data_IF_491894074274
#
_entry.id   IF_491894074274
#
_cell.length_a   1.000
_cell.length_b   1.000
_cell.length_c   1.000
_cell.angle_alpha   90.00
_cell.angle_beta   90.00
_cell.angle_gamma   90.00
#
_symmetry.space_group_name_H-M   'P 1'
#
loop_
_entity.id
_entity.type
_entity.pdbx_description
1 polymer ?
#
# COMPACT_ATOMS: atom_id res chain seq x y z
N UNK A 1 -6.25 93.12 3.17
CA UNK A 1 -5.48 91.62 1.66
C UNK A 1 -4.05 90.88 1.56
N UNK A 2 -4.77 89.75 2.10
CA UNK A 2 -3.95 88.50 1.93
C UNK A 2 -4.04 87.85 1.02
N UNK A 3 -2.49 87.61 0.59
CA UNK A 3 -2.45 86.73 -0.90
C UNK A 3 -2.26 85.40 -0.75
N UNK A 4 -3.19 84.61 -0.97
CA UNK A 4 -3.01 82.74 -0.60
C UNK A 4 -2.38 82.55 -1.90
N UNK A 5 -1.20 81.60 -1.98
CA UNK A 5 -0.92 80.78 -2.67
C UNK A 5 -1.42 79.84 -2.48
N UNK A 6 -1.62 78.94 -3.70
CA UNK A 6 -2.19 77.48 -3.61
C UNK A 6 -0.84 77.06 -4.56
N UNK A 7 -0.24 76.06 -3.58
CA UNK A 7 1.03 74.87 -4.00
C UNK A 7 0.29 73.81 -4.76
N UNK A 8 -0.05 73.80 -5.95
CA UNK A 8 -0.49 72.25 -6.58
C UNK A 8 0.66 71.21 -6.30
N UNK A 9 0.38 70.60 -5.53
CA UNK A 9 1.51 69.16 -5.31
C UNK A 9 0.92 68.13 -6.13
N UNK A 10 2.16 68.16 -7.18
CA UNK A 10 1.80 66.74 -8.15
C UNK A 10 2.30 65.54 -7.37
N UNK A 11 1.09 64.89 -7.37
CA UNK A 11 1.14 63.24 -6.86
C UNK A 11 2.02 62.14 -7.75
N UNK A 12 3.05 62.19 -8.04
CA UNK A 12 3.89 61.03 -8.77
C UNK A 12 3.06 59.93 -8.25
N UNK A 13 2.58 58.66 -9.06
CA UNK A 13 1.65 57.93 -8.65
C UNK A 13 3.01 56.58 -9.18
N UNK A 14 3.58 56.30 -8.08
CA UNK A 14 4.81 55.05 -8.87
C UNK A 14 4.42 53.39 -8.59
N UNK A 15 3.58 53.01 -9.93
CA UNK A 15 3.14 51.38 -9.85
C UNK A 15 4.35 50.58 -9.34
N UNK A 16 4.40 50.08 -8.76
CA UNK A 16 4.93 48.69 -8.36
C UNK A 16 4.57 47.98 -9.29
N UNK A 17 5.55 47.28 -10.31
CA UNK A 17 5.80 46.48 -10.98
C UNK A 17 5.71 44.99 -10.07
N UNK A 18 5.05 44.06 -9.59
CA UNK A 18 4.83 42.96 -9.02
C UNK A 18 5.16 41.96 -10.40
N UNK A 19 6.70 41.75 -9.78
CA UNK A 19 7.63 40.61 -10.18
C UNK A 19 6.84 39.31 -10.09
N UNK A 20 5.81 38.71 -11.05
CA UNK A 20 5.74 37.59 -10.64
C UNK A 20 6.69 36.67 -10.55
N UNK A 21 6.85 36.08 -9.50
CA UNK A 21 8.28 34.98 -8.79
C UNK A 21 7.54 33.69 -9.51
N UNK A 22 8.53 32.95 -10.23
CA UNK A 22 8.64 32.05 -10.98
C UNK A 22 8.79 30.91 -9.99
N UNK A 23 7.53 30.23 -9.31
CA UNK A 23 7.55 29.42 -8.49
C UNK A 23 9.06 28.13 -8.92
N UNK A 24 9.83 27.87 -7.55
CA UNK A 24 11.14 26.89 -7.94
C UNK A 24 10.18 25.93 -8.45
N UNK A 25 10.26 25.17 -9.65
CA UNK A 25 10.48 23.53 -10.09
C UNK A 25 10.62 23.25 -8.91
N UNK A 26 9.80 22.50 -8.21
CA UNK A 26 9.14 21.02 -7.08
C UNK A 26 10.54 20.15 -7.88
N UNK A 27 11.72 20.59 -7.07
CA UNK A 27 12.83 19.52 -7.33
C UNK A 27 11.68 17.89 -6.51
N UNK A 28 11.64 17.14 -7.86
CA UNK A 28 10.94 15.67 -7.37
C UNK A 28 11.75 14.98 -6.35
N UNK A 29 11.14 15.46 -4.70
CA UNK A 29 11.93 14.33 -3.30
C UNK A 29 11.73 13.36 -3.76
N UNK A 30 12.55 12.36 -4.09
CA UNK A 30 12.57 10.47 -3.63
C UNK A 30 10.88 10.08 -3.62
N UNK A 31 10.00 9.79 -4.48
CA UNK A 31 8.99 9.29 -3.58
C UNK A 31 9.37 8.25 -3.08
N UNK A 32 8.49 8.49 -1.90
CA UNK A 32 8.65 7.52 -0.77
C UNK A 32 8.14 6.07 -1.56
N UNK A 33 9.27 5.02 -0.84
CA UNK A 33 8.76 3.51 -0.77
C UNK A 33 7.98 2.80 0.28
N UNK A 34 7.45 1.62 -0.44
CA UNK A 34 6.90 1.04 0.62
C UNK A 34 7.94 0.53 1.81
N UNK A 35 8.12 0.33 2.93
CA UNK A 35 9.22 -0.42 3.62
C UNK A 35 9.23 -1.86 4.36
N UNK A 36 9.37 -2.55 2.75
CA UNK A 36 9.37 -3.94 3.04
C UNK A 36 10.14 -4.50 3.44
N UNK A 37 9.94 -5.27 4.39
CA UNK A 37 10.51 -6.35 5.58
C UNK A 37 10.62 -7.54 4.63
N UNK A 38 11.61 -8.08 5.00
CA UNK A 38 11.84 -9.83 3.86
C UNK A 38 12.75 -10.39 5.37
N UNK A 39 12.89 -9.79 6.18
CA UNK A 39 13.21 -11.01 7.46
C UNK A 39 12.31 -11.55 8.65
N UNK A 40 11.64 -12.50 8.21
CA UNK A 40 10.18 -12.59 9.38
C UNK A 40 10.75 -12.30 10.74
N UNK A 41 11.98 -12.40 11.24
CA UNK A 41 12.38 -12.13 12.74
C UNK A 41 12.54 -10.65 12.82
N UNK A 42 13.10 -9.83 12.17
CA UNK A 42 12.39 -8.23 12.34
C UNK A 42 11.58 -8.18 12.44
N UNK A 43 10.19 -8.86 11.37
CA UNK A 43 8.96 -8.47 11.43
C UNK A 43 8.36 -8.86 13.13
N UNK A 44 8.72 -10.15 13.73
CA UNK A 44 8.23 -10.48 14.97
C UNK A 44 8.68 -10.03 15.85
N UNK A 45 10.30 -9.08 16.08
CA UNK A 45 11.09 -8.56 16.70
C UNK A 45 9.70 -6.77 16.82
N UNK A 46 9.31 -6.66 15.75
CA UNK A 46 8.65 -5.29 15.41
C UNK A 46 7.55 -5.03 15.99
N UNK A 47 7.13 -6.44 15.71
CA UNK A 47 5.43 -6.69 16.66
C UNK A 47 5.86 -6.79 18.37
N UNK A 48 6.48 -7.18 18.63
CA UNK A 48 6.57 -7.28 20.19
C UNK A 48 6.84 -5.98 20.92
N UNK A 49 7.55 -5.31 20.31
CA UNK A 49 7.58 -4.04 20.64
C UNK A 49 6.12 -2.79 20.32
N UNK A 50 5.47 -3.28 19.45
CA UNK A 50 4.73 -2.05 18.65
C UNK A 50 4.12 -3.02 18.05
N UNK A 51 2.96 -3.63 18.59
CA UNK A 51 1.98 -4.34 17.72
C UNK A 51 0.93 -3.50 16.49
N UNK A 52 0.77 -4.10 15.19
CA UNK A 52 0.65 -3.55 14.19
C UNK A 52 0.07 -4.37 13.14
N UNK A 53 -0.91 -4.15 12.19
CA UNK A 53 -1.66 -4.62 11.36
C UNK A 53 -0.29 -5.48 10.28
N UNK A 54 -0.41 -6.44 9.61
CA UNK A 54 0.68 -7.01 8.59
C UNK A 54 0.07 -6.74 7.11
N UNK A 55 0.79 -6.56 6.07
CA UNK A 55 -0.05 -6.61 4.85
C UNK A 55 1.43 -7.81 4.27
N UNK A 56 1.03 -8.78 3.94
CA UNK A 56 2.18 -9.92 3.18
C UNK A 56 1.96 -9.85 1.34
N UNK A 57 2.72 -9.57 0.46
CA UNK A 57 3.04 -9.77 -0.43
C UNK A 57 3.71 -10.72 -1.12
N UNK A 58 2.98 -11.93 -1.18
CA UNK A 58 3.45 -13.10 -2.03
C UNK A 58 3.21 -12.85 -3.06
N UNK A 59 4.78 -13.36 -3.82
CA UNK A 59 5.37 -12.89 -4.75
C UNK A 59 6.59 -14.26 -5.41
N UNK A 60 6.60 -14.95 -6.63
CA UNK A 60 8.20 -15.47 -6.93
C UNK A 60 9.11 -15.25 -8.00
N UNK A 61 9.91 -15.25 -8.05
CA UNK A 61 10.69 -14.69 -9.23
C UNK A 61 10.39 -14.61 -10.89
N UNK A 62 9.60 -15.61 -11.15
CA UNK A 62 9.33 -15.29 -12.36
C UNK A 62 7.66 -14.99 -12.72
N UNK A 63 6.83 -14.69 -11.54
CA UNK A 63 5.64 -13.81 -11.43
C UNK A 63 5.60 -12.52 -12.22
N UNK A 64 5.54 -12.63 -13.40
CA UNK A 64 5.24 -11.04 -14.31
C UNK A 64 4.09 -9.91 -13.45
N UNK A 65 2.78 -10.98 -13.52
CA UNK A 65 1.76 -10.12 -12.49
C UNK A 65 2.04 -9.39 -11.02
N UNK A 66 3.44 -9.77 -10.62
CA UNK A 66 3.72 -9.61 -9.32
C UNK A 66 4.35 -7.71 -9.37
N UNK A 67 5.22 -8.21 -10.93
CA UNK A 67 5.88 -7.29 -11.32
C UNK A 67 5.14 -6.04 -11.62
N UNK A 68 4.11 -6.55 -12.17
CA UNK A 68 3.49 -5.10 -12.46
C UNK A 68 2.56 -4.76 -11.28
N UNK A 69 2.03 -5.71 -10.55
CA UNK A 69 1.67 -5.17 -9.23
C UNK A 69 2.43 -3.82 -8.43
N UNK A 70 3.95 -4.33 -8.51
CA UNK A 70 4.40 -3.67 -7.68
C UNK A 70 5.02 -1.87 -8.51
N UNK A 71 4.75 -2.00 -9.91
CA UNK A 71 5.47 -0.61 -10.45
C UNK A 71 3.76 0.29 -10.51
N UNK A 72 2.79 -0.70 -10.51
CA UNK A 72 1.76 0.22 -10.95
C UNK A 72 0.89 0.33 -9.38
N UNK A 73 0.59 -0.35 -8.51
CA UNK A 73 -0.10 -0.53 -7.47
C UNK A 73 0.63 0.02 -6.35
N UNK A 74 1.83 -0.98 -5.60
CA UNK A 74 2.51 -0.46 -4.61
C UNK A 74 3.38 0.91 -4.62
N UNK A 75 3.71 1.29 -6.14
CA UNK A 75 4.80 2.62 -6.61
C UNK A 75 3.58 3.83 -6.32
N UNK A 76 2.27 3.19 -6.51
CA UNK A 76 1.74 4.75 -5.96
C UNK A 76 1.45 5.75 -4.64
N UNK A 77 1.56 6.61 -4.14
CA UNK A 77 2.19 7.45 -3.32
C UNK A 77 1.03 7.78 -2.32
N UNK A 78 0.16 7.25 -2.54
CA UNK A 78 -0.86 7.78 -1.27
C UNK A 78 -1.17 6.41 -0.82
N UNK A 79 -1.14 5.04 -1.57
CA UNK A 79 -1.19 3.88 -1.41
C UNK A 79 0.23 3.18 -0.47
N UNK A 80 1.65 3.93 -0.58
CA UNK A 80 2.54 4.23 -0.19
C UNK A 80 2.72 4.79 1.72
N UNK A 81 2.28 5.81 1.19
CA UNK A 81 2.09 6.51 2.57
C UNK A 81 0.93 6.07 3.71
N UNK A 82 -0.25 5.44 3.32
CA UNK A 82 -0.84 4.82 3.85
C UNK A 82 -0.53 3.37 4.63
N UNK A 83 -0.12 2.59 3.73
CA UNK A 83 0.81 1.49 3.74
C UNK A 83 2.03 1.69 5.08
N UNK A 84 2.93 2.43 5.25
CA UNK A 84 3.47 2.56 5.93
C UNK A 84 3.12 3.49 7.23
N UNK A 85 2.10 3.83 6.83
CA UNK A 85 1.75 4.43 8.75
C UNK A 85 1.04 3.06 9.20
N UNK A 86 0.36 2.42 8.99
CA UNK A 86 -1.02 1.41 9.17
C UNK A 86 -1.06 0.11 9.13
N UNK A 87 0.88 -0.38 8.55
CA UNK A 87 0.92 -1.64 8.24
C UNK A 87 2.27 -1.43 8.30
N UNK A 88 2.37 -3.11 9.02
CA UNK A 88 4.29 -3.50 8.70
C UNK A 88 3.87 -4.31 7.37
N UNK A 89 4.86 -3.66 6.45
CA UNK A 89 4.57 -4.61 5.28
C UNK A 89 5.90 -5.38 5.06
N UNK A 90 5.42 -6.79 4.45
CA UNK A 90 6.08 -7.91 4.43
C UNK A 90 6.18 -8.19 2.82
N UNK A 91 7.61 -8.08 2.28
CA UNK A 91 7.76 -8.75 0.92
C UNK A 91 8.11 -10.11 1.09
N UNK A 92 7.60 -11.20 0.90
CA UNK A 92 7.86 -12.60 0.89
C UNK A 92 7.81 -13.29 -0.39
N UNK A 93 8.78 -13.70 -1.02
CA UNK A 93 9.36 -15.23 -1.65
C UNK A 93 8.61 -16.29 -1.52
N UNK A 94 7.60 -16.89 -1.98
CA UNK A 94 6.76 -17.98 -1.23
C UNK A 94 7.51 -19.32 -1.96
N UNK A 95 8.61 -19.14 -2.95
CA UNK A 95 9.63 -19.91 -3.26
C UNK A 95 10.86 -20.43 -2.79
N UNK A 96 11.52 -19.23 -1.50
CA UNK A 96 12.54 -19.24 -1.01
C UNK A 96 12.68 -20.47 0.01
N UNK A 97 14.01 -21.16 -0.55
CA UNK A 97 14.53 -22.04 0.24
C UNK A 97 14.81 -21.93 1.58
N UNK A 98 15.21 -21.35 2.41
CA UNK A 98 15.74 -20.73 3.73
C UNK A 98 14.48 -21.46 4.72
N UNK A 99 14.92 -22.06 5.38
CA UNK A 99 14.19 -21.87 7.22
C UNK A 99 13.79 -21.12 7.48
N UNK A 100 12.27 -20.72 8.02
CA UNK A 100 11.62 -19.99 8.46
C UNK A 100 11.03 -19.92 9.94
N UNK A 101 11.67 -19.21 10.74
CA UNK A 101 11.33 -19.34 12.28
C UNK A 101 10.44 -18.26 12.36
N UNK A 102 9.36 -18.72 12.81
CA UNK A 102 8.38 -18.09 13.03
C UNK A 102 6.88 -18.58 14.47
N UNK A 103 7.21 -17.57 15.32
CA UNK A 103 5.99 -18.15 16.90
C UNK A 103 6.70 -19.51 17.05
N UNK A 104 7.95 -19.90 17.16
CA UNK A 104 8.89 -20.92 17.69
C UNK A 104 8.83 -22.53 17.12
N UNK A 105 7.70 -21.96 15.98
CA UNK A 105 7.85 -23.16 14.75
C UNK A 105 8.76 -22.26 13.54
N UNK A 106 9.59 -23.60 13.23
CA UNK A 106 10.61 -23.54 11.94
C UNK A 106 9.42 -24.62 10.57
N UNK A 107 9.77 -23.65 9.72
CA UNK A 107 8.73 -24.01 8.33
C UNK A 107 9.90 -23.55 7.47
N UNK A 108 9.78 -25.09 6.14
CA UNK A 108 10.82 -25.73 5.59
C UNK A 108 10.16 -25.10 4.47
N UNK A 109 10.89 -24.91 2.93
CA UNK A 109 10.62 -25.28 1.70
C UNK A 109 9.50 -26.83 1.91
N UNK A 110 8.47 -26.87 0.89
CA UNK A 110 8.01 -28.04 0.40
C UNK A 110 8.04 -28.11 -0.87
N UNK A 111 9.00 -29.31 -1.44
CA UNK A 111 9.18 -29.35 -3.05
C UNK A 111 7.96 -29.34 -3.61
N UNK A 112 6.65 -30.49 -2.63
CA UNK A 112 5.26 -31.08 -3.47
C UNK A 112 4.56 -30.02 -3.76
N UNK A 113 4.78 -28.33 -3.04
CA UNK A 113 3.77 -27.19 -3.11
C UNK A 113 4.86 -26.25 -4.11
N UNK A 114 5.55 -26.58 -4.73
CA UNK A 114 7.03 -25.23 -4.77
C UNK A 114 6.88 -24.33 -3.80
N UNK A 115 6.40 -24.62 -2.66
CA UNK A 115 6.29 -23.31 -1.76
C UNK A 115 6.88 -23.70 -0.37
N UNK A 116 7.16 -22.50 0.15
CA UNK A 116 7.97 -22.27 1.54
C UNK A 116 6.68 -22.66 2.83
N UNK A 117 6.57 -23.30 3.74
CA UNK A 117 5.55 -23.64 4.40
C UNK A 117 5.22 -22.59 4.96
N UNK A 118 5.95 -21.54 5.67
CA UNK A 118 5.14 -20.16 6.39
C UNK A 118 4.23 -19.59 5.19
N UNK A 119 4.47 -19.77 3.77
CA UNK A 119 3.09 -19.14 2.70
C UNK A 119 2.40 -20.30 3.04
N UNK A 120 2.15 -21.47 2.76
CA UNK A 120 1.09 -22.42 3.41
C UNK A 120 0.43 -22.50 4.63
N UNK A 121 1.40 -22.16 5.60
CA UNK A 121 0.91 -21.65 6.81
C UNK A 121 -0.10 -20.43 6.52
N UNK A 122 0.08 -19.65 5.79
CA UNK A 122 -0.68 -18.27 6.01
C UNK A 122 -2.05 -18.00 5.20
N UNK A 123 -1.61 -19.36 4.46
CA UNK A 123 -2.99 -19.71 3.39
C UNK A 123 -3.30 -20.84 3.88
N UNK A 124 -3.40 -21.66 4.65
CA UNK A 124 -4.07 -23.17 4.76
C UNK A 124 -5.20 -23.13 5.45
N UNK A 125 -6.16 -21.72 5.87
CA UNK A 125 -7.76 -22.03 5.77
C UNK A 125 -8.18 -21.70 4.62
N UNK A 126 -7.68 -20.82 3.48
CA UNK A 126 -8.04 -20.60 2.52
C UNK A 126 -7.95 -21.40 1.21
N UNK A 127 -6.76 -22.45 1.65
CA UNK A 127 -6.78 -23.70 0.92
C UNK A 127 -7.84 -24.77 1.20
N UNK A 128 -7.68 -25.09 2.37
CA UNK A 128 -8.63 -25.59 2.73
C UNK A 128 -10.14 -25.90 2.45
N UNK A 129 -10.33 -24.53 2.15
CA UNK A 129 -11.98 -24.01 1.59
C UNK A 129 -11.72 -23.80 0.46
N UNK A 130 -10.66 -24.83 -0.66
CA UNK A 130 -10.51 -24.75 -1.89
C UNK A 130 -9.98 -23.61 -2.37
N UNK A 131 -9.59 -23.00 -1.78
CA UNK A 131 -8.77 -21.90 -2.31
C UNK A 131 -7.46 -22.13 -3.37
N UNK A 132 -7.23 -21.60 -4.23
CA UNK A 132 -5.72 -22.14 -4.85
C UNK A 132 -3.80 -21.41 -4.55
N UNK A 133 -3.20 -22.11 -4.94
CA UNK A 133 -1.78 -20.86 -4.51
C UNK A 133 -1.59 -20.14 -6.05
N UNK A 134 -1.79 -19.24 -5.68
CA UNK A 134 -1.54 -18.32 -7.03
C UNK A 134 -0.41 -16.74 -6.64
N UNK A 135 -0.45 -16.37 -7.49
CA UNK A 135 0.49 -14.85 -7.50
C UNK A 135 0.38 -13.89 -8.41
N UNK A 136 0.57 -12.51 -8.17
CA UNK A 136 0.79 -12.20 -6.89
C UNK A 136 -0.42 -12.53 -5.34
N UNK A 137 -0.26 -12.92 -3.89
CA UNK A 137 -0.93 -13.54 -3.35
C UNK A 137 -1.27 -12.33 -2.15
N UNK A 138 -1.62 -11.18 -2.03
CA UNK A 138 -1.80 -10.05 -0.65
C UNK A 138 -2.53 -11.27 0.61
N UNK A 139 -2.03 -10.86 1.67
CA UNK A 139 -2.50 -11.37 3.06
C UNK A 139 -2.53 -10.83 3.93
N UNK A 140 -3.38 -10.19 4.54
CA UNK A 140 -3.51 -8.98 5.49
C UNK A 140 -3.63 -10.49 7.17
N UNK A 141 -3.12 -9.84 7.90
CA UNK A 141 -2.95 -10.16 9.25
C UNK A 141 -3.40 -9.09 10.07
N UNK A 142 -4.32 -9.70 11.10
CA UNK A 142 -4.72 -8.60 12.22
C UNK A 142 -3.17 -8.37 13.19
N UNK A 143 -3.24 -7.99 14.45
CA UNK A 143 -2.04 -7.46 15.37
C UNK A 143 -2.10 -8.72 16.14
N UNK A 144 -0.83 -9.27 16.18
CA UNK A 144 -0.30 -10.47 16.49
C UNK A 144 -1.01 -12.08 15.44
N UNK A 145 -0.76 -11.82 14.53
CA UNK A 145 -0.65 -12.07 13.26
C UNK A 145 -1.46 -13.54 13.25
N UNK A 146 -3.11 -12.80 13.61
CA UNK A 146 -3.65 -13.85 13.64
C UNK A 146 -5.13 -13.11 12.19
N UNK A 147 -5.82 -13.97 11.97
CA UNK A 147 -7.09 -14.01 10.81
C UNK A 147 -6.08 -13.74 9.93
N UNK A 148 -5.27 -14.94 9.34
CA UNK A 148 -4.82 -14.52 7.76
C UNK A 148 -6.01 -14.46 6.86
N UNK A 149 -6.11 -13.06 5.91
CA UNK A 149 -7.53 -13.16 5.25
C UNK A 149 -6.52 -12.65 3.31
N UNK A 150 -6.29 -14.05 3.05
CA UNK A 150 -5.72 -13.88 1.62
C UNK A 150 -6.63 -13.33 0.57
N UNK A 151 -6.12 -12.59 -0.16
CA UNK A 151 -6.25 -12.14 -1.55
C UNK A 151 -5.81 -12.18 -2.61
N UNK A 152 -6.21 -13.43 -3.22
CA UNK A 152 -5.53 -13.96 -4.73
C UNK A 152 -5.62 -13.06 -5.90
N UNK A 153 -4.17 -12.71 -6.48
CA UNK A 153 -4.77 -11.81 -7.72
C UNK A 153 -3.71 -10.37 -7.72
N UNK A 154 -3.53 -10.14 -8.85
CA UNK A 154 -3.52 -8.44 -9.03
C UNK A 154 -4.98 -7.77 -8.78
N UNK A 155 -4.31 -6.63 -7.71
CA UNK A 155 -5.26 -5.70 -7.59
C UNK A 155 -4.83 -4.05 -8.20
N UNK A 156 -5.72 -3.43 -9.22
CA UNK A 156 -5.32 -2.16 -8.79
C UNK A 156 -5.37 -1.19 -8.01
N UNK A 157 -4.64 0.01 -7.91
CA UNK A 157 -4.55 1.25 -6.93
C UNK A 157 -6.00 1.11 -6.38
N UNK A 158 -7.41 1.05 -6.73
CA UNK A 158 -8.50 1.63 -6.03
C UNK A 158 -9.04 0.18 -5.22
N UNK A 159 -8.82 -0.92 -5.89
CA UNK A 159 -8.91 -2.11 -5.21
C UNK A 159 -8.13 -2.63 -4.13
N UNK A 160 -6.83 -2.27 -3.91
CA UNK A 160 -5.99 -2.20 -3.16
C UNK A 160 -6.16 -1.38 -2.06
N UNK A 161 -6.85 -0.33 -2.34
CA UNK A 161 -7.21 1.02 -0.82
C UNK A 161 -8.17 0.07 -0.53
N UNK A 162 -9.56 -0.11 -1.02
CA UNK A 162 -10.38 -0.40 -0.84
C UNK A 162 -9.99 -1.85 0.53
N UNK A 163 -8.92 -2.77 0.23
CA UNK A 163 -9.04 -3.74 0.61
C UNK A 163 -8.24 -3.19 2.34
N UNK A 164 -6.81 -1.97 2.02
CA UNK A 164 -6.58 -1.32 2.90
C UNK A 164 -6.74 -0.48 3.73
N UNK A 165 -8.08 0.16 3.03
CA UNK A 165 -8.66 0.77 4.24
C UNK A 165 -10.00 0.55 4.93
N UNK A 166 -10.20 -1.10 4.39
CA UNK A 166 -11.40 -2.19 5.33
C UNK A 166 -10.53 -2.59 6.51
N UNK A 167 -9.48 -3.15 6.49
CA UNK A 167 -8.36 -3.70 7.37
C UNK A 167 -7.74 -2.33 7.91
N UNK A 168 -6.81 -1.40 7.79
CA UNK A 168 -6.28 -0.19 8.03
C UNK A 168 -7.52 0.50 8.99
N UNK A 169 -8.51 1.02 9.22
CA UNK A 169 -9.54 1.89 9.10
C UNK A 169 -10.21 0.84 10.44
N UNK A 170 -9.73 -0.49 10.37
CA UNK A 170 -10.74 -1.27 11.55
C UNK A 170 -12.21 -1.41 11.32
N UNK A 171 -12.38 -0.95 9.64
CA UNK A 171 -13.71 -1.11 9.05
C UNK A 171 -14.39 -2.15 9.52
N UNK A 172 -13.79 -3.53 9.04
CA UNK A 172 -14.12 -5.01 9.18
C UNK A 172 -14.68 -5.63 10.62
N UNK A 173 -14.77 -4.17 11.46
CA UNK A 173 -14.81 -4.49 13.40
C UNK A 173 -16.26 -4.23 13.36
N UNK A 174 -16.93 -3.34 12.12
CA UNK A 174 -18.07 -2.49 11.71
C UNK A 174 -19.02 -3.13 10.66
N UNK A 175 -18.38 -3.63 9.40
CA UNK A 175 -19.06 -3.61 8.51
C UNK A 175 -18.91 -5.27 7.89
N UNK A 176 -19.45 -5.87 7.28
CA UNK A 176 -19.01 -7.01 6.92
C UNK A 176 -18.57 -6.45 4.96
N UNK A 177 -17.50 -7.76 4.51
CA UNK A 177 -16.65 -6.58 2.80
C UNK A 177 -18.17 -6.35 1.87
N UNK A 178 -18.84 -7.39 2.08
CA UNK A 178 -20.01 -6.97 0.95
C UNK A 178 -20.68 -6.13 0.94
N UNK A 179 -21.03 -5.31 2.40
CA UNK A 179 -21.33 -4.40 2.57
C UNK A 179 -19.94 -2.86 1.93
N UNK A 180 -18.84 -3.23 2.44
CA UNK A 180 -18.13 -2.18 2.93
C UNK A 180 -17.55 -1.96 1.02
N UNK A 181 -17.29 -3.22 0.61
CA UNK A 181 -16.90 -2.80 -0.74
C UNK A 181 -17.93 -2.20 -1.79
N UNK A 182 -19.09 -2.34 -1.91
CA UNK A 182 -20.07 -1.87 -2.60
C UNK A 182 -20.19 -0.25 -2.54
N UNK A 183 -19.48 0.11 -0.85
CA UNK A 183 -20.11 1.37 -0.47
C UNK A 183 -18.87 2.24 -0.90
N UNK A 184 -17.45 1.60 -0.52
CA UNK A 184 -16.39 1.84 -0.89
C UNK A 184 -16.03 3.17 -2.01
N UNK A 185 -15.43 4.16 -2.22
CA UNK A 185 -15.32 5.39 -2.66
C UNK A 185 -13.79 5.89 -2.96
N UNK A 186 -13.13 5.22 -3.97
CA UNK A 186 -11.78 5.35 -4.25
C UNK A 186 -10.98 6.90 -3.75
N UNK A 187 -10.40 6.96 -3.28
CA UNK A 187 -9.87 8.25 -3.28
C UNK A 187 -8.41 8.70 -3.67
N UNK A 188 -7.61 7.26 -4.07
CA UNK A 188 -6.16 7.08 -4.47
C UNK A 188 -6.38 7.16 -5.69
N UNK A 189 -7.01 6.70 -6.69
CA UNK A 189 -7.19 6.41 -8.08
C UNK A 189 -7.56 7.69 -8.71
N UNK A 190 -7.90 8.92 -7.87
CA UNK A 190 -8.52 9.83 -9.11
C UNK A 190 -7.30 10.48 -10.37
N UNK A 191 -7.92 9.54 -11.31
CA UNK A 191 -7.14 9.99 -12.58
C UNK A 191 -6.99 8.21 -13.46
N UNK A 192 -7.23 7.28 -12.73
CA UNK A 192 -7.04 5.95 -13.32
C UNK A 192 -8.01 5.49 -13.99
N UNK A 193 -7.71 5.04 -15.10
CA UNK A 193 -8.90 4.20 -15.97
C UNK A 193 -9.74 3.23 -15.36
N UNK A 194 -11.11 3.04 -15.32
CA UNK A 194 -11.82 1.86 -14.97
C UNK A 194 -10.55 0.63 -15.08
N UNK A 195 -10.62 -0.59 -14.34
CA UNK A 195 -10.52 -1.79 -14.46
C UNK A 195 -10.73 -2.44 -15.57
N UNK A 196 -9.93 -2.61 -16.32
CA UNK A 196 -10.18 -3.65 -17.53
C UNK A 196 -10.40 -5.04 -16.45
N UNK A 197 -11.42 -5.43 -16.75
CA UNK A 197 -11.74 -7.04 -16.13
C UNK A 197 -10.76 -7.69 -15.98
N UNK A 198 -9.80 -8.41 -15.08
CA UNK A 198 -9.17 -9.48 -15.17
C UNK A 198 -9.51 -10.67 -16.11
N UNK A 199 -8.37 -10.88 -16.86
CA UNK A 199 -9.07 -11.77 -17.36
C UNK A 199 -8.72 -13.27 -16.42
N UNK A 200 -10.03 -14.26 -16.24
CA UNK A 200 -9.78 -15.30 -15.39
C UNK A 200 -9.24 -15.90 -15.46
N UNK A 201 -8.01 -16.24 -14.85
CA UNK A 201 -6.57 -16.53 -14.77
C UNK A 201 -6.32 -17.99 -15.09
N UNK A 202 -5.99 -19.14 -16.10
CA UNK A 202 -5.69 -20.19 -16.41
C UNK A 202 -4.64 -20.53 -15.23
#
# INVERSE_FOLDING_TARGET
>A
MKRVLLFAMAILAISPAVMAKKDPKVANAPSEEIHWITNINELQLKMQQSPKKVIVDMYTGWCGWCKKMDADTYSNPALVKYVNNNFYAVKFDAERQDTIRFQGRDFFFAPQYRANGFALELLKDYLAKGGQMSYPQTVFLMENFQQPTPIPGYRTVAEMETFLTYFGDNAYRRMPWDQYSKTYVSRWSKGAPAPSAAPAGH
#
